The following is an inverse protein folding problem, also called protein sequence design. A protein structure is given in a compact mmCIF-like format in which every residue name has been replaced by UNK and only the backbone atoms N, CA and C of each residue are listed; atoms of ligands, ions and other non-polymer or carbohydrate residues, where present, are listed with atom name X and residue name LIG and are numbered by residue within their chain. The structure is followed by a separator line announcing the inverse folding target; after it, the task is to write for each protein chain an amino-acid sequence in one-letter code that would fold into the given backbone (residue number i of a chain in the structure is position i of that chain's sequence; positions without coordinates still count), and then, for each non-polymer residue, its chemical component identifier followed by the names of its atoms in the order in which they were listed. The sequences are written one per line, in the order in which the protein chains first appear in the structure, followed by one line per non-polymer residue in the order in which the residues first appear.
data_IF_108832561799
#
_entry.id   IF_108832561799
#
_cell.length_a   1.000
_cell.length_b   1.000
_cell.length_c   1.000
_cell.angle_alpha   90.00
_cell.angle_beta   90.00
_cell.angle_gamma   90.00
#
_symmetry.space_group_name_H-M   'P 1'
#
loop_
_entity.id
_entity.type
_entity.pdbx_description
1 polymer ?
#
# COMPACT_ATOMS: atom_id res chain seq x y z
N UNK A 1 -11.64 -0.92 -16.61
CA UNK A 1 -12.11 -1.46 -14.86
C UNK A 1 -12.05 -2.73 -14.66
N UNK A 2 -12.87 -3.54 -15.30
CA UNK A 2 -12.34 -4.99 -15.05
C UNK A 2 -11.02 -5.83 -14.60
N UNK A 3 -10.22 -5.34 -15.28
CA UNK A 3 -8.28 -5.47 -15.42
C UNK A 3 -8.11 -5.53 -13.73
N UNK A 4 -8.54 -3.98 -13.32
CA UNK A 4 -8.31 -3.44 -12.26
C UNK A 4 -8.71 -4.00 -11.25
N UNK A 5 -10.06 -4.24 -10.85
CA UNK A 5 -10.49 -5.02 -10.14
C UNK A 5 -10.17 -6.34 -10.26
N UNK A 6 -9.79 -7.27 -11.19
CA UNK A 6 -9.45 -8.29 -10.85
C UNK A 6 -7.86 -8.50 -10.48
N UNK A 7 -6.87 -7.61 -10.71
CA UNK A 7 -5.66 -7.55 -10.19
C UNK A 7 -5.92 -6.91 -8.49
N UNK A 8 -6.74 -6.48 -8.06
CA UNK A 8 -6.42 -5.95 -6.79
C UNK A 8 -7.04 -7.37 -6.01
N UNK A 9 -8.21 -8.09 -6.66
CA UNK A 9 -8.65 -9.32 -5.82
C UNK A 9 -7.76 -10.37 -5.52
N UNK A 10 -6.75 -10.62 -7.14
CA UNK A 10 -5.59 -11.41 -6.86
C UNK A 10 -4.81 -10.86 -5.96
N UNK A 11 -4.43 -9.90 -6.32
CA UNK A 11 -2.94 -9.69 -5.33
C UNK A 11 -3.07 -8.88 -3.56
N UNK A 12 -4.48 -9.19 -3.38
CA UNK A 12 -5.13 -9.18 -1.91
C UNK A 12 -5.03 -10.14 -1.48
N UNK A 13 -5.48 -11.56 -2.94
CA UNK A 13 -6.00 -13.09 -2.18
C UNK A 13 -4.06 -13.60 -1.58
N UNK A 14 -3.32 -13.38 -2.64
CA UNK A 14 -1.99 -14.10 -3.04
C UNK A 14 -1.02 -13.47 -1.44
N UNK A 15 -1.30 -11.77 -1.57
CA UNK A 15 -0.69 -11.66 -0.20
C UNK A 15 -0.43 -11.90 1.20
N UNK A 16 -2.18 -12.08 1.63
CA UNK A 16 -2.79 -12.87 2.44
C UNK A 16 -2.00 -14.03 2.79
N UNK A 17 -1.37 -15.45 1.71
CA UNK A 17 -0.91 -15.79 2.11
C UNK A 17 0.91 -16.26 2.33
N UNK A 18 1.35 -14.75 2.06
CA UNK A 18 2.49 -14.91 2.06
C UNK A 18 3.49 -14.93 3.71
N UNK A 19 3.82 -15.51 3.85
CA UNK A 19 5.11 -15.77 5.00
C UNK A 19 6.43 -14.87 4.82
N UNK A 20 6.51 -14.32 4.24
CA UNK A 20 8.09 -13.35 3.90
C UNK A 20 6.89 -11.84 4.18
N UNK A 21 7.64 -11.20 4.76
CA UNK A 21 7.76 -9.81 5.36
C UNK A 21 7.79 -8.93 3.91
N UNK A 22 8.82 -9.14 2.91
CA UNK A 22 9.21 -8.41 2.01
C UNK A 22 8.08 -8.66 0.58
N UNK A 23 7.40 -9.99 0.88
CA UNK A 23 7.10 -10.18 -0.40
C UNK A 23 5.33 -9.90 -0.33
N UNK A 24 5.28 -9.93 1.30
CA UNK A 24 4.13 -9.61 1.67
C UNK A 24 3.49 -7.93 1.06
N UNK A 25 4.53 -6.96 2.03
CA UNK A 25 4.61 -5.78 1.31
C UNK A 25 4.80 -5.78 -0.44
N UNK A 26 5.27 -6.46 -1.05
CA UNK A 26 5.48 -6.52 -2.65
C UNK A 26 4.19 -6.72 -3.36
N UNK A 27 3.15 -7.72 -2.83
CA UNK A 27 2.24 -8.00 -3.61
C UNK A 27 1.21 -6.81 -3.09
N UNK A 28 1.12 -6.32 -1.64
CA UNK A 28 0.13 -5.62 -1.50
C UNK A 28 0.34 -4.17 -2.03
N UNK A 29 1.56 -3.59 -2.64
CA UNK A 29 2.08 -2.55 -3.02
C UNK A 29 1.28 -2.73 -4.90
N UNK A 30 1.19 -3.97 -5.08
CA UNK A 30 0.96 -4.93 -6.39
C UNK A 30 -0.71 -4.26 -6.24
N UNK A 31 -1.56 -4.79 -5.22
CA UNK A 31 -3.12 -4.49 -5.77
C UNK A 31 -3.44 -3.26 -5.83
N UNK A 32 -2.50 -2.37 -5.02
CA UNK A 32 -2.97 -0.38 -5.08
C UNK A 32 -2.75 -0.16 -6.44
N UNK A 33 -1.67 -0.74 -7.05
CA UNK A 33 -1.95 -0.08 -8.38
C UNK A 33 -2.72 -0.76 -9.86
N UNK A 34 -3.75 -1.46 -8.93
CA UNK A 34 -5.24 -1.79 -9.91
C UNK A 34 -6.20 -0.62 -9.49
N UNK A 35 -6.06 0.41 -8.62
CA UNK A 35 -6.61 1.02 -8.08
C UNK A 35 -6.15 2.75 -9.06
N UNK A 36 -4.73 2.52 -9.39
CA UNK A 36 -4.48 3.72 -10.56
C UNK A 36 -4.79 2.83 -11.84
N UNK A 37 -5.02 1.92 -12.31
CA UNK A 37 -5.43 1.10 -13.54
C UNK A 37 -6.90 1.58 -13.65
N UNK A 38 -8.21 1.26 -12.34
CA UNK A 38 -9.27 2.07 -12.53
C UNK A 38 -9.69 3.65 -12.55
N UNK A 39 -8.34 4.23 -11.84
CA UNK A 39 -8.25 5.64 -12.56
C UNK A 39 -8.15 6.39 -13.68
N UNK A 40 -6.80 5.31 -14.63
CA UNK A 40 -7.11 5.67 -16.07
C UNK A 40 -8.03 5.55 -16.65
N UNK A 41 -8.57 4.56 -16.19
CA UNK A 41 -9.89 3.83 -17.17
C UNK A 41 -10.62 5.36 -17.58
N UNK A 42 -10.87 6.40 -16.41
CA UNK A 42 -12.08 7.59 -16.73
C UNK A 42 -11.47 8.13 -17.29
N UNK A 43 -10.89 8.81 -18.68
CA UNK A 43 -10.51 10.18 -19.31
C UNK A 43 -11.20 11.33 -18.84
N UNK A 44 -10.99 11.50 -17.40
CA UNK A 44 -11.50 12.94 -16.88
C UNK A 44 -10.52 13.52 -15.82
N UNK A 45 -10.36 14.65 -16.37
CA UNK A 45 -9.36 15.72 -15.93
C UNK A 45 -8.89 15.57 -14.41
N UNK A 46 -10.36 15.41 -13.33
CA UNK A 46 -10.33 15.43 -12.22
C UNK A 46 -9.47 14.24 -11.74
N UNK A 47 -9.74 13.07 -12.47
CA UNK A 47 -9.54 11.49 -12.04
C UNK A 47 -8.36 11.35 -12.27
N UNK A 48 -7.62 11.82 -13.14
CA UNK A 48 -6.12 12.21 -13.90
C UNK A 48 -5.42 12.38 -13.59
N UNK A 49 -5.65 13.36 -12.40
CA UNK A 49 -5.41 14.62 -11.81
C UNK A 49 -4.87 13.31 -10.07
N UNK A 50 -6.27 12.75 -9.55
CA UNK A 50 -6.13 12.41 -8.57
C UNK A 50 -5.43 11.05 -8.53
N UNK A 51 -5.60 10.78 -10.09
CA UNK A 51 -4.40 9.17 -10.52
C UNK A 51 -2.69 9.59 -10.52
N UNK A 52 -2.72 10.81 -10.44
CA UNK A 52 -1.09 11.51 -10.67
C UNK A 52 -0.77 11.34 -8.95
N UNK A 53 -1.72 11.78 -8.36
CA UNK A 53 -1.45 12.62 -6.86
C UNK A 53 -1.05 10.81 -6.12
N UNK A 54 -2.13 9.54 -7.05
CA UNK A 54 -1.95 8.28 -6.36
C UNK A 54 -0.42 7.80 -6.23
N UNK A 55 0.05 8.13 -7.83
CA UNK A 55 1.38 7.47 -8.20
C UNK A 55 2.44 8.00 -7.19
N UNK A 56 2.33 8.90 -6.85
CA UNK A 56 3.56 9.71 -5.92
C UNK A 56 3.32 9.35 -4.61
N UNK A 57 2.19 9.28 -4.10
CA UNK A 57 2.01 9.31 -2.54
C UNK A 57 2.49 7.70 -2.55
N UNK A 58 1.32 6.60 -3.53
CA UNK A 58 2.14 5.80 -3.17
C UNK A 58 3.50 5.07 -3.21
N UNK A 59 4.12 5.50 -4.44
CA UNK A 59 5.48 5.55 -4.68
C UNK A 59 5.91 5.53 -3.39
N UNK A 60 6.28 6.60 -2.60
CA UNK A 60 6.75 7.26 -1.47
C UNK A 60 6.73 6.14 -0.42
N UNK A 61 5.05 5.61 0.00
CA UNK A 61 4.83 4.95 1.03
C UNK A 61 5.69 3.73 0.56
N UNK A 62 5.16 3.11 -0.36
CA UNK A 62 6.43 1.64 -0.80
C UNK A 62 7.91 1.79 -0.80
N UNK A 63 8.43 3.03 -1.08
CA UNK A 63 9.97 3.19 -0.69
C UNK A 63 10.10 2.93 0.51
N UNK A 64 8.97 4.13 1.59
CA UNK A 64 9.31 3.97 2.74
C UNK A 64 9.41 2.59 3.62
N UNK A 65 8.26 1.74 3.24
CA UNK A 65 8.23 0.47 3.56
C UNK A 65 9.23 -0.63 3.16
N UNK A 66 9.59 -0.73 2.21
CA UNK A 66 10.49 -1.24 1.75
C UNK A 66 12.11 -0.92 2.25
N UNK A 67 12.05 0.63 2.27
CA UNK A 67 13.50 1.01 3.50
C UNK A 67 13.68 0.04 4.64
N UNK A 68 12.30 0.29 5.14
CA UNK A 68 12.08 0.11 6.57
C UNK A 68 11.98 -1.66 7.08
N UNK A 69 11.28 -2.25 6.19
CA UNK A 69 11.36 -3.75 5.69
C UNK A 69 13.22 -4.32 5.85
N UNK A 70 13.83 -2.99 5.10
CA UNK A 70 15.40 -3.59 4.85
C UNK A 70 15.66 -3.50 5.97
N UNK A 71 16.10 -2.62 6.88
CA UNK A 71 16.86 -2.05 8.00
C UNK A 71 16.02 -3.00 9.26
N UNK A 72 15.01 -3.24 8.88
CA UNK A 72 14.30 -4.34 10.07
C UNK A 72 14.97 -5.51 9.98
N UNK A 73 15.31 -6.07 8.81
CA UNK A 73 16.13 -7.46 8.16
C UNK A 73 17.41 -7.16 8.62
N UNK A 74 18.20 -5.79 8.53
CA UNK A 74 18.98 -6.38 8.36
C UNK A 74 19.69 -6.07 10.30
N UNK A 75 18.85 -5.74 11.03
CA UNK A 75 18.85 -5.79 12.18
C UNK A 75 18.37 -7.44 13.38
N UNK A 76 17.48 -7.73 12.58
CA UNK A 76 17.05 -9.00 12.99
C UNK A 76 17.50 -10.15 12.69
N UNK A 77 17.61 -10.42 11.05
CA UNK A 77 17.81 -11.32 10.99
C UNK A 77 17.02 -11.57 10.31
N UNK A 78 15.31 -11.76 10.78
CA UNK A 78 14.23 -12.44 10.29
C UNK A 78 13.37 -11.91 9.41
N UNK A 79 13.10 -13.08 8.21
CA UNK A 79 12.03 -12.78 6.92
C UNK A 79 10.70 -12.78 7.70
N UNK A 80 10.71 -14.08 8.54
CA UNK A 80 9.03 -14.39 8.44
C UNK A 80 8.47 -13.89 9.39
N UNK A 81 7.10 -13.55 9.05
CA UNK A 81 6.32 -12.67 9.61
C UNK A 81 6.01 -13.84 11.58
N UNK A 82 5.88 -14.85 11.56
CA UNK A 82 5.83 -15.57 12.09
C UNK A 82 6.67 -15.92 13.37
N UNK A 83 8.09 -14.58 13.06
CA UNK A 83 9.46 -14.97 13.58
C UNK A 83 9.52 -13.58 14.35
N UNK A 84 9.07 -12.40 13.51
CA UNK A 84 8.84 -11.06 13.51
C UNK A 84 8.05 -10.64 14.82
N UNK A 85 7.40 -11.60 15.88
CA UNK A 85 6.66 -11.14 17.01
C UNK A 85 7.57 -10.39 17.77
N UNK A 86 7.33 -9.59 18.28
CA UNK A 86 7.73 -8.89 19.31
C UNK A 86 8.79 -7.68 18.83
N UNK A 87 8.57 -7.74 17.63
CA UNK A 87 9.91 -6.51 16.77
C UNK A 87 9.68 -4.90 17.33
N UNK A 88 8.53 -4.55 18.29
CA UNK A 88 8.00 -3.39 18.67
C UNK A 88 8.98 -2.90 19.95
N UNK A 89 9.92 -3.86 20.75
CA UNK A 89 10.33 -4.42 21.79
C UNK A 89 11.93 -3.66 21.81
N UNK A 90 12.91 -4.09 20.61
CA UNK A 90 14.06 -4.17 20.19
C UNK A 90 13.94 -3.01 19.26
N UNK A 91 12.92 -3.03 18.34
CA UNK A 91 13.13 -0.95 17.14
C UNK A 91 11.83 -0.58 17.79
N UNK A 92 11.38 0.40 18.23
CA UNK A 92 10.46 1.09 18.31
C UNK A 92 10.23 1.70 18.03
N UNK A 93 10.95 2.35 17.36
CA UNK A 93 10.53 4.25 16.10
C UNK A 93 10.38 3.08 15.05
N UNK A 94 11.46 1.97 14.40
CA UNK A 94 10.98 1.22 13.24
C UNK A 94 9.65 0.84 13.21
N UNK A 95 9.23 0.20 14.25
CA UNK A 95 7.65 -0.23 14.79
C UNK A 95 6.50 0.41 14.47
N UNK A 96 7.12 1.73 14.93
CA UNK A 96 6.11 3.13 14.85
C UNK A 96 5.75 3.79 13.08
N UNK A 97 6.47 3.60 13.13
CA UNK A 97 7.20 4.78 11.33
C UNK A 97 6.12 3.34 10.41
N UNK A 98 6.65 2.29 10.95
CA UNK A 98 6.17 0.88 9.94
C UNK A 98 4.46 0.67 10.10
N UNK A 99 4.64 0.90 11.25
CA UNK A 99 2.75 0.65 11.68
C UNK A 99 1.98 1.90 10.70
N UNK A 100 2.33 2.71 10.97
CA UNK A 100 1.62 4.42 10.41
C UNK A 100 1.38 4.28 9.19
N UNK A 101 2.66 4.03 8.55
CA UNK A 101 2.70 4.00 6.77
C UNK A 101 1.92 2.61 6.64
N UNK A 102 1.54 1.74 7.12
CA UNK A 102 0.41 0.64 7.19
C UNK A 102 -0.75 0.83 7.05
N UNK A 103 -0.85 2.04 8.05
CA UNK A 103 -2.20 2.53 8.02
C UNK A 103 -2.74 3.30 7.34
N UNK A 104 -1.55 4.44 6.57
CA UNK A 104 -1.85 4.92 5.66
C UNK A 104 -1.73 4.04 4.12
N UNK A 105 -1.68 3.20 3.69
CA UNK A 105 -1.90 2.55 2.52
C UNK A 105 -3.72 1.84 3.04
N UNK A 106 -3.85 1.55 3.96
CA UNK A 106 -5.21 1.01 4.16
C UNK A 106 -6.06 2.53 4.29
N UNK A 107 -5.84 3.52 3.44
CA UNK A 107 -6.55 4.25 3.07
C UNK A 107 -7.38 5.19 3.99
N UNK A 108 -6.82 5.04 5.64
CA UNK A 108 -7.74 5.75 6.71
C UNK A 108 -8.02 7.08 6.63
N UNK A 109 -9.00 7.49 6.73
CA UNK A 109 -9.93 9.00 6.85
C UNK A 109 -8.83 10.07 7.48
N UNK A 110 -7.89 10.71 6.17
CA UNK A 110 -7.51 11.60 7.04
C UNK A 110 -6.20 11.08 6.33
N UNK A 111 -5.93 10.14 5.72
CA UNK A 111 -4.35 9.41 4.81
C UNK A 111 -4.69 9.56 3.57
N UNK A 112 -3.60 10.14 2.52
CA UNK A 112 -3.12 10.56 0.82
C UNK A 112 -3.80 9.70 0.54
N UNK A 113 -4.35 8.20 0.87
CA UNK A 113 -4.84 7.25 -0.54
C UNK A 113 -6.12 7.44 0.01
N UNK A 114 -6.93 8.17 1.19
CA UNK A 114 -7.96 8.29 1.69
C UNK A 114 -8.71 9.05 0.04
N UNK A 115 -8.15 10.53 0.07
CA UNK A 115 -8.38 11.62 -0.71
C UNK A 115 -8.51 11.05 -2.25
N UNK A 116 -7.79 10.44 -2.43
CA UNK A 116 -7.39 9.85 -3.68
C UNK A 116 -9.15 9.04 -4.12
N UNK A 117 -9.08 7.73 -3.38
CA UNK A 117 -10.29 6.98 -3.09
C UNK A 117 -11.61 7.54 -3.32
N UNK A 118 -12.12 8.50 -2.78
CA UNK A 118 -12.73 9.43 -2.56
C UNK A 118 -13.13 10.37 -3.47
N UNK A 119 -11.76 10.96 -4.47
CA UNK A 119 -12.24 11.50 -5.72
C UNK A 119 -12.34 10.16 -6.72
N UNK A 120 -12.29 8.82 -6.67
CA UNK A 120 -12.84 8.06 -7.45
C UNK A 120 -13.70 7.71 -7.11
N UNK A 121 -14.24 7.16 -6.31
CA UNK A 121 -15.64 6.95 -5.52
C UNK A 121 -16.31 7.73 -5.23
N UNK A 122 -16.79 9.31 -5.43
CA UNK A 122 -17.83 10.01 -5.12
C UNK A 122 -17.86 10.83 -6.83
N UNK A 123 -17.13 10.91 -7.54
CA UNK A 123 -17.18 11.71 -8.82
C UNK A 123 -18.18 11.44 -9.67
N UNK A 124 -19.00 10.08 -9.42
CA UNK A 124 -20.13 9.79 -9.98
C UNK A 124 -21.18 10.16 -9.94
N UNK A 125 -20.93 11.40 -9.75
CA UNK A 125 -22.62 11.66 -9.41
C UNK A 125 -22.80 13.25 -9.84
N UNK A 126 -22.00 13.84 -10.91
CA UNK A 126 -22.56 15.14 -12.06
C UNK A 126 -22.28 14.34 -13.32
#
# INVERSE_FOLDING_TARGET
MILGSIQIIYADSTSFGQRNLKKRIAYSLVSHMGFIILGVDYVCYIWLNGTVLQIISHGFIGATLFFLAGTSYDKLRILYLDEIGGMAIPMPKIFTIFTILSMTSLALSGMSDFVTNLIVFFWNNY
#
